data_IF_146199408300
#
_entry.id   IF_146199408300
#
_cell.length_a   1.000
_cell.length_b   1.000
_cell.length_c   1.000
_cell.angle_alpha   90.00
_cell.angle_beta   90.00
_cell.angle_gamma   90.00
#
_symmetry.space_group_name_H-M   'P 1'
#
loop_
_entity.id
_entity.type
_entity.pdbx_description
1 polymer ?
#
# COMPACT_ATOMS: atom_id res chain seq x y z
N UNK A 1 -53.14 -42.10 -40.40
CA UNK A 1 -51.74 -41.87 -41.42
C UNK A 1 -52.24 -40.03 -41.26
N UNK A 2 -51.95 -39.31 -40.47
CA UNK A 2 -50.50 -39.42 -39.63
C UNK A 2 -50.45 -38.86 -38.75
N UNK A 3 -49.89 -39.49 -37.29
CA UNK A 3 -49.11 -38.60 -36.96
C UNK A 3 -49.04 -37.04 -36.14
N UNK A 4 -48.79 -37.02 -35.04
CA UNK A 4 -48.24 -36.52 -33.58
C UNK A 4 -47.97 -34.75 -33.96
N UNK A 5 -47.48 -34.09 -32.87
CA UNK A 5 -48.76 -33.79 -31.61
C UNK A 5 -48.73 -32.24 -31.48
N UNK A 6 -49.24 -31.59 -30.67
CA UNK A 6 -49.49 -30.43 -29.87
C UNK A 6 -47.59 -29.85 -29.07
N UNK A 7 -47.55 -28.35 -29.04
CA UNK A 7 -46.51 -28.28 -28.02
C UNK A 7 -46.41 -28.59 -26.90
N UNK A 8 -45.81 -29.27 -26.20
CA UNK A 8 -45.00 -29.60 -25.23
C UNK A 8 -45.31 -28.32 -24.16
N UNK A 9 -46.07 -28.33 -23.20
CA UNK A 9 -46.07 -27.20 -21.51
C UNK A 9 -44.61 -27.28 -21.32
N UNK A 10 -43.57 -26.36 -20.81
CA UNK A 10 -42.30 -26.99 -20.05
C UNK A 10 -42.76 -26.05 -19.15
N UNK A 11 -42.86 -27.27 -18.02
CA UNK A 11 -42.57 -26.99 -16.49
C UNK A 11 -41.65 -27.88 -16.44
N UNK A 12 -40.64 -27.67 -15.72
CA UNK A 12 -39.60 -28.20 -14.72
C UNK A 12 -38.67 -27.34 -14.24
N UNK A 13 -38.73 -27.30 -12.63
CA UNK A 13 -38.18 -26.26 -12.11
C UNK A 13 -36.53 -27.05 -12.15
N UNK A 14 -35.26 -26.32 -11.31
CA UNK A 14 -34.61 -26.50 -11.04
C UNK A 14 -33.35 -25.79 -10.84
N UNK A 15 -32.52 -25.10 -9.95
CA UNK A 15 -31.63 -24.53 -9.76
C UNK A 15 -30.88 -23.95 -10.27
N UNK A 16 -29.92 -22.83 -9.47
CA UNK A 16 -29.06 -22.11 -9.89
C UNK A 16 -27.64 -22.94 -10.16
N UNK A 17 -27.12 -21.87 -10.97
CA UNK A 17 -25.59 -22.00 -11.31
C UNK A 17 -24.98 -20.64 -11.25
N UNK A 18 -24.66 -20.54 -9.81
CA UNK A 18 -23.96 -19.29 -9.89
C UNK A 18 -22.29 -19.93 -10.04
N UNK A 19 -21.93 -20.07 -11.27
CA UNK A 19 -20.72 -20.71 -11.65
C UNK A 19 -19.95 -19.72 -12.58
N UNK A 20 -20.34 -18.39 -13.08
CA UNK A 20 -19.08 -17.95 -13.57
C UNK A 20 -18.28 -17.08 -12.72
N UNK A 21 -18.60 -17.57 -11.45
CA UNK A 21 -16.98 -17.33 -10.62
C UNK A 21 -15.66 -17.23 -11.79
N UNK A 22 -15.34 -16.13 -12.39
CA UNK A 22 -13.85 -15.97 -12.94
C UNK A 22 -12.64 -16.68 -12.04
N UNK A 23 -12.20 -17.58 -12.31
CA UNK A 23 -11.45 -18.67 -12.06
C UNK A 23 -9.86 -17.63 -11.34
N UNK A 24 -10.25 -17.26 -10.59
CA UNK A 24 -9.27 -16.10 -10.03
C UNK A 24 -7.86 -17.13 -10.50
N UNK A 25 -7.80 -18.45 -9.92
CA UNK A 25 -6.31 -19.35 -10.15
C UNK A 25 -5.79 -19.05 -11.19
N UNK A 26 -6.25 -18.87 -12.22
CA UNK A 26 -5.40 -18.27 -13.39
C UNK A 26 -4.85 -17.41 -13.76
N UNK A 27 -5.15 -16.17 -12.57
CA UNK A 27 -4.47 -14.91 -12.94
C UNK A 27 -3.34 -14.99 -11.74
N UNK A 28 -2.33 -16.30 -12.49
CA UNK A 28 -1.06 -16.10 -11.18
C UNK A 28 -0.83 -14.23 -11.78
N UNK A 29 -0.90 -13.15 -10.48
CA UNK A 29 -0.35 -12.02 -10.73
C UNK A 29 1.41 -12.46 -10.62
N UNK A 30 1.91 -11.54 -11.45
CA UNK A 30 3.22 -12.04 -11.71
C UNK A 30 3.97 -11.49 -10.21
N UNK A 31 4.26 -12.06 -8.97
CA UNK A 31 5.19 -11.74 -7.96
C UNK A 31 6.58 -11.47 -8.77
N UNK A 32 6.24 -10.18 -9.06
CA UNK A 32 7.94 -9.46 -9.21
C UNK A 32 8.45 -9.90 -7.90
N UNK A 33 10.04 -10.26 -8.08
CA UNK A 33 10.73 -10.85 -6.81
C UNK A 33 11.19 -9.07 -6.57
N UNK A 34 11.27 -8.61 -5.35
CA UNK A 34 11.52 -7.30 -4.59
C UNK A 34 12.80 -7.53 -4.42
N UNK A 35 13.44 -6.90 -6.51
CA UNK A 35 14.52 -6.32 -6.89
C UNK A 35 14.56 -4.95 -5.88
N UNK A 36 14.59 -4.85 -4.83
CA UNK A 36 15.53 -3.54 -3.70
C UNK A 36 15.84 -2.59 -4.96
N UNK A 37 15.03 -2.20 -5.90
CA UNK A 37 15.29 -0.93 -6.64
C UNK A 37 15.82 0.25 -5.95
N UNK A 38 17.25 0.15 -5.81
CA UNK A 38 18.22 1.31 -5.58
C UNK A 38 18.24 2.54 -6.45
N UNK A 39 16.94 2.57 -7.13
CA UNK A 39 16.10 3.65 -7.75
C UNK A 39 16.92 4.91 -7.56
N UNK A 40 16.73 5.34 -5.95
CA UNK A 40 17.31 6.52 -5.69
C UNK A 40 18.31 6.20 -4.48
N UNK A 41 19.32 7.06 -4.42
CA UNK A 41 20.32 7.05 -3.59
C UNK A 41 19.35 7.73 -1.69
N UNK A 42 19.37 6.76 -1.41
CA UNK A 42 18.17 7.04 0.21
C UNK A 42 19.36 6.88 1.42
N UNK A 43 19.26 7.38 2.56
CA UNK A 43 19.52 7.50 3.77
C UNK A 43 18.92 7.89 5.00
N UNK A 44 19.26 7.56 6.50
CA UNK A 44 18.46 7.76 7.60
C UNK A 44 19.06 8.95 8.14
N UNK A 45 19.11 9.60 8.35
CA UNK A 45 19.74 11.04 9.41
C UNK A 45 18.82 11.48 10.67
N UNK A 46 19.13 10.71 11.75
CA UNK A 46 18.37 10.38 12.81
C UNK A 46 17.23 10.55 13.26
N UNK A 47 16.20 11.20 12.72
CA UNK A 47 14.42 10.63 12.56
C UNK A 47 13.96 10.98 11.22
N UNK A 48 14.65 11.01 10.58
CA UNK A 48 14.14 11.81 9.36
C UNK A 48 15.40 10.60 7.58
N UNK A 49 14.05 10.28 7.28
CA UNK A 49 14.45 9.83 5.86
C UNK A 49 15.02 10.39 4.83
N UNK A 50 15.67 10.71 4.30
CA UNK A 50 16.34 11.43 3.02
C UNK A 50 16.55 10.64 1.54
N UNK A 51 15.95 11.02 0.68
CA UNK A 51 15.91 10.05 -0.41
C UNK A 51 16.63 11.70 -1.57
N UNK A 52 17.39 11.21 -2.32
CA UNK A 52 17.74 11.75 -3.36
C UNK A 52 16.91 11.51 -4.96
N UNK A 53 16.32 12.38 -5.09
CA UNK A 53 15.53 12.30 -6.21
C UNK A 53 16.22 13.21 -7.44
N UNK A 54 15.93 13.08 -8.92
CA UNK A 54 16.73 14.26 -9.75
C UNK A 54 15.95 15.92 -10.19
N UNK A 55 14.80 15.29 -9.49
CA UNK A 55 13.99 16.65 -9.48
C UNK A 55 13.10 16.82 -8.07
N UNK A 56 13.05 17.29 -7.18
CA UNK A 56 13.44 18.73 -6.70
C UNK A 56 14.73 18.44 -5.66
N UNK A 57 15.71 17.20 -6.08
CA UNK A 57 16.77 17.11 -5.49
C UNK A 57 17.41 16.14 -4.18
N UNK A 58 16.46 16.89 -3.23
CA UNK A 58 16.43 16.35 -1.81
C UNK A 58 15.05 16.42 -1.24
N UNK A 59 14.58 15.15 -0.69
CA UNK A 59 13.37 14.91 0.02
C UNK A 59 13.34 14.47 0.92
N UNK A 60 12.72 15.06 2.19
CA UNK A 60 13.10 14.51 3.62
C UNK A 60 11.92 14.55 4.19
N UNK A 61 11.70 13.12 4.58
CA UNK A 61 10.80 12.39 5.37
C UNK A 61 10.44 12.00 6.73
N UNK A 62 9.49 12.77 7.71
CA UNK A 62 9.94 12.36 9.40
C UNK A 62 9.54 11.26 9.75
N UNK A 63 10.34 9.94 10.02
CA UNK A 63 10.16 8.78 10.52
C UNK A 63 9.65 8.80 11.70
N UNK A 64 9.22 9.71 12.77
CA UNK A 64 9.18 9.61 13.77
C UNK A 64 7.67 9.96 14.06
N UNK A 65 6.86 8.83 13.78
CA UNK A 65 5.38 9.09 13.82
C UNK A 65 5.00 8.78 15.72
N UNK A 66 4.15 9.52 16.35
CA UNK A 66 3.28 9.27 17.04
C UNK A 66 2.49 8.33 17.15
N UNK A 67 2.09 7.75 18.52
CA UNK A 67 0.65 6.54 18.56
C UNK A 67 -0.43 7.45 17.85
N UNK A 68 -0.99 8.84 18.04
CA UNK A 68 -1.77 9.77 18.15
C UNK A 68 -1.93 9.43 16.50
N UNK A 69 -1.09 9.70 15.91
CA UNK A 69 -0.85 9.85 14.12
C UNK A 69 -1.00 8.89 13.15
N UNK A 70 -0.43 7.36 13.99
CA UNK A 70 -0.58 5.90 13.82
C UNK A 70 -2.09 5.67 13.90
N UNK A 71 -3.01 6.12 14.79
CA UNK A 71 -4.44 6.26 14.78
C UNK A 71 -5.06 6.52 13.71
N UNK A 72 -4.79 8.13 13.90
CA UNK A 72 -5.34 8.97 12.42
C UNK A 72 -5.44 8.48 11.34
N UNK A 73 -3.91 8.07 11.07
CA UNK A 73 -3.78 7.43 9.84
C UNK A 73 -4.46 6.35 9.73
N UNK A 74 -4.65 5.26 10.57
CA UNK A 74 -5.91 4.13 10.20
C UNK A 74 -6.88 4.34 10.15
N UNK A 75 -7.40 5.40 10.96
CA UNK A 75 -9.03 6.02 10.71
C UNK A 75 -9.56 6.54 9.29
N UNK A 76 -8.35 7.17 8.72
CA UNK A 76 -8.38 7.91 7.10
C UNK A 76 -8.08 7.35 6.41
N UNK A 77 -7.33 6.33 6.28
CA UNK A 77 -6.47 5.05 5.51
C UNK A 77 -8.23 4.15 5.39
N UNK A 78 -8.30 3.71 3.98
CA UNK A 78 -9.37 2.69 3.36
C UNK A 78 -8.58 1.45 3.58
N UNK A 79 -9.37 0.30 3.73
CA UNK A 79 -8.51 -0.67 3.59
C UNK A 79 -7.85 -1.02 2.22
N UNK A 80 -7.58 -0.52 1.40
CA UNK A 80 -7.25 -0.44 -0.10
C UNK A 80 -6.76 0.40 -0.77
N UNK A 81 -6.33 1.49 0.42
CA UNK A 81 -5.30 2.55 -0.11
C UNK A 81 -3.56 2.24 -0.23
N UNK A 82 -3.12 2.31 -1.06
CA UNK A 82 -2.00 2.34 -1.24
C UNK A 82 -0.87 3.25 -0.40
N UNK A 83 0.52 2.71 -0.53
CA UNK A 83 1.37 2.96 0.33
C UNK A 83 1.42 4.80 -0.12
N UNK A 84 1.14 5.50 -1.35
CA UNK A 84 1.48 6.75 -1.57
C UNK A 84 0.65 7.36 -0.60
N UNK A 85 -0.82 7.08 -0.68
CA UNK A 85 -1.78 7.40 -0.45
C UNK A 85 -1.95 7.40 1.00
N UNK A 86 -0.87 6.33 1.78
CA UNK A 86 -1.59 6.40 3.17
C UNK A 86 -0.13 7.24 3.67
N UNK A 87 1.12 7.57 2.78
CA UNK A 87 1.73 8.95 2.79
C UNK A 87 1.23 10.09 2.66
N UNK A 88 0.40 10.93 1.90
CA UNK A 88 -0.24 11.49 1.71
C UNK A 88 -0.95 12.22 2.55
N UNK A 89 -1.68 11.19 3.26
CA UNK A 89 -2.55 11.26 4.64
C UNK A 89 -1.74 11.38 5.69
N UNK A 90 -0.66 10.72 5.83
CA UNK A 90 0.49 10.57 6.93
C UNK A 90 1.06 12.48 6.89
N UNK A 91 1.40 12.78 5.92
CA UNK A 91 1.89 14.28 5.84
C UNK A 91 1.28 14.77 6.39
N UNK A 92 -0.22 15.17 5.63
CA UNK A 92 -1.54 16.08 5.96
C UNK A 92 -1.51 15.84 7.43
N UNK A 93 -1.58 14.80 8.49
CA UNK A 93 -1.60 14.55 9.84
C UNK A 93 -0.86 15.51 10.13
N UNK A 94 0.65 15.32 9.88
CA UNK A 94 1.54 15.79 10.45
C UNK A 94 1.96 17.60 10.15
N UNK A 95 0.66 18.02 9.52
CA UNK A 95 0.71 19.44 8.25
C UNK A 95 1.89 20.00 7.65
N UNK A 96 2.46 18.96 7.13
CA UNK A 96 4.01 19.47 6.38
C UNK A 96 3.13 19.70 4.40
N UNK A 97 2.73 20.42 4.46
CA UNK A 97 1.59 20.62 3.39
C UNK A 97 3.05 20.97 2.35
N UNK A 98 4.36 21.62 2.19
CA UNK A 98 5.10 21.29 1.19
C UNK A 98 5.46 20.20 0.16
N UNK A 99 5.72 19.25 1.48
CA UNK A 99 5.62 18.30 1.35
C UNK A 99 4.65 17.56 0.47
N UNK A 100 3.54 17.55 0.96
CA UNK A 100 1.97 16.77 0.17
C UNK A 100 2.66 17.88 -1.21
N UNK A 101 2.65 18.75 -1.51
CA UNK A 101 2.84 19.43 -2.74
C UNK A 101 3.87 18.88 -3.41
N UNK A 102 4.96 18.69 -3.15
CA UNK A 102 6.47 17.87 -3.94
C UNK A 102 5.67 16.86 -4.48
N UNK A 103 5.19 15.84 -3.16
CA UNK A 103 5.32 14.20 -4.10
C UNK A 103 4.54 14.20 -5.12
N UNK A 104 3.06 15.09 -5.08
CA UNK A 104 2.16 14.95 -6.24
C UNK A 104 2.96 15.90 -7.35
N UNK A 105 4.04 16.50 -7.09
CA UNK A 105 4.41 17.16 -8.23
C UNK A 105 5.93 16.39 -8.81
N UNK A 106 5.63 15.49 -8.72
CA UNK A 106 7.09 14.61 -9.19
C UNK A 106 6.39 13.29 -10.27
N UNK A 107 7.17 12.86 -10.79
CA UNK A 107 6.72 11.63 -11.80
C UNK A 107 5.76 10.35 -10.30
N UNK A 108 5.13 9.81 -10.88
CA UNK A 108 3.74 8.93 -10.11
C UNK A 108 4.60 8.08 -9.76
N UNK A 109 5.59 7.38 -10.55
CA UNK A 109 6.88 5.88 -10.52
C UNK A 109 7.71 6.09 -8.96
N UNK A 110 7.73 7.92 -9.41
CA UNK A 110 9.13 8.06 -7.78
C UNK A 110 7.99 8.47 -7.04
N UNK A 111 6.92 8.40 -6.62
CA UNK A 111 5.86 8.94 -5.69
C UNK A 111 5.67 8.00 -4.93
N UNK A 112 5.67 6.83 -5.84
CA UNK A 112 5.41 5.34 -5.15
C UNK A 112 6.59 4.95 -4.71
N UNK A 113 7.61 4.81 -5.52
CA UNK A 113 8.84 4.83 -4.82
C UNK A 113 9.18 4.70 -3.45
N UNK A 114 9.19 6.40 -3.49
CA UNK A 114 9.68 7.28 -2.01
C UNK A 114 8.47 6.88 -0.82
N UNK A 115 7.34 6.23 -1.51
CA UNK A 115 6.62 5.89 -0.45
C UNK A 115 7.18 4.76 0.25
N UNK A 116 6.93 3.87 -0.95
CA UNK A 116 7.81 2.61 -0.07
C UNK A 116 9.05 2.81 0.58
N UNK A 117 10.05 3.12 0.31
CA UNK A 117 11.02 3.69 0.88
C UNK A 117 10.95 3.95 2.21
N UNK A 118 10.09 5.21 2.32
CA UNK A 118 9.39 5.75 3.76
C UNK A 118 8.79 4.40 4.43
N UNK A 119 8.01 3.43 3.87
CA UNK A 119 7.27 2.95 4.96
C UNK A 119 8.90 1.58 5.79
N UNK A 120 9.26 1.45 4.60
CA UNK A 120 10.55 0.17 4.76
C UNK A 120 11.17 1.27 5.84
N UNK A 121 11.92 1.84 5.54
CA UNK A 121 12.50 2.95 6.86
C UNK A 121 11.99 3.18 8.21
N UNK A 122 10.67 3.20 8.57
CA UNK A 122 9.91 3.22 9.54
C UNK A 122 9.70 1.99 9.94
N UNK A 123 9.25 0.95 9.30
CA UNK A 123 9.31 -0.43 9.72
C UNK A 123 10.59 -1.24 10.60
N UNK A 124 11.78 -0.87 9.40
CA UNK A 124 12.99 -1.07 9.93
C UNK A 124 13.53 -0.57 11.46
N UNK A 125 12.94 0.84 11.58
CA UNK A 125 13.15 1.74 13.05
C UNK A 125 12.35 1.20 14.03
N UNK A 126 11.13 0.52 13.87
CA UNK A 126 10.18 0.42 14.87
C UNK A 126 10.39 -0.94 15.10
N UNK A 127 11.00 -2.31 14.16
CA UNK A 127 11.57 -2.96 14.66
C UNK A 127 12.35 -2.51 15.78
N UNK A 128 13.75 -2.35 15.00
CA UNK A 128 14.77 -2.00 16.24
C UNK A 128 14.53 -1.27 17.41
N UNK A 129 13.15 -0.29 17.50
CA UNK A 129 13.35 0.26 18.95
C UNK A 129 12.17 -0.92 19.92
N UNK A 130 11.44 -1.82 18.99
CA UNK A 130 10.76 -2.60 20.15
C UNK A 130 12.27 -3.72 20.45
N UNK A 131 12.88 -4.00 19.32
CA UNK A 131 14.29 -4.69 19.61
C UNK A 131 15.11 -4.66 20.86
N UNK A 132 15.15 -2.90 21.15
CA UNK A 132 15.87 -2.37 21.90
C UNK A 132 15.20 -2.73 23.37
N UNK A 133 13.83 -2.04 23.48
CA UNK A 133 12.92 -2.56 24.34
C UNK A 133 12.47 -3.71 25.22
N UNK A 134 12.77 -5.13 24.47
CA UNK A 134 12.98 -6.51 24.62
C UNK A 134 14.25 -6.62 25.65
N UNK A 135 15.62 -6.08 25.17
CA UNK A 135 16.73 -6.05 26.05
C UNK A 135 16.88 -5.34 27.21
N UNK A 136 16.05 -4.78 28.12
CA UNK A 136 16.44 -4.42 29.06
C UNK A 136 16.48 -5.42 30.13
N UNK A 137 17.86 -5.31 30.33
CA UNK A 137 18.47 -6.77 32.03
C UNK A 137 17.07 -5.84 33.06
N UNK A 138 16.76 -7.06 33.86
CA UNK A 138 15.90 -6.29 34.95
C UNK A 138 17.53 -6.55 35.86
N UNK A 139 17.56 -5.43 36.18
CA UNK A 139 18.69 -5.05 37.64
C UNK A 139 17.71 -4.59 38.47
#
# INVERSE_FOLDING_TARGET
>A
MTENPAPEIIDETAEATEDELLDVDQYEIPVVEDDSDDRFPCFIAGSTLIVRLDDPGELRLPLKLSYNQIQDLKARTTADADELDQLLVLLEIIGDADLVETLKGIDMADAIAVSLLFFRAWKQRTQVSLGKLRRSPRR
#
